data_IF_333861975882
#
_entry.id   IF_333861975882
#
_cell.length_a   1.000
_cell.length_b   1.000
_cell.length_c   1.000
_cell.angle_alpha   90.00
_cell.angle_beta   90.00
_cell.angle_gamma   90.00
#
_symmetry.space_group_name_H-M   'P 1'
#
loop_
_entity.id
_entity.type
_entity.pdbx_description
1 polymer ?
#
# COMPACT_ATOMS: atom_id res chain seq x y z
N UNK A 1 -19.40 22.18 14.75
CA UNK A 1 -18.41 21.89 13.94
C UNK A 1 -18.55 21.65 12.82
N UNK A 2 -18.14 22.23 11.28
CA UNK A 2 -18.51 21.73 10.35
C UNK A 2 -17.57 20.40 9.73
N UNK A 3 -17.86 19.01 9.94
CA UNK A 3 -17.63 17.95 8.90
C UNK A 3 -16.24 18.66 7.47
N UNK A 4 -15.34 18.23 7.99
CA UNK A 4 -14.58 18.33 6.46
C UNK A 4 -14.58 16.94 5.54
N UNK A 5 -15.33 16.76 4.47
CA UNK A 5 -15.63 15.42 3.66
C UNK A 5 -14.40 15.31 2.82
N UNK A 6 -13.99 14.16 2.77
CA UNK A 6 -12.59 13.79 2.09
C UNK A 6 -13.23 12.43 1.24
N UNK A 7 -13.28 12.43 -0.23
CA UNK A 7 -13.54 11.68 -1.02
C UNK A 7 -12.44 10.97 -1.19
N UNK A 8 -12.17 9.84 -0.78
CA UNK A 8 -10.84 9.09 -0.74
C UNK A 8 -10.78 8.26 -2.31
N UNK A 9 -10.09 8.52 -3.30
CA UNK A 9 -9.86 8.07 -5.09
C UNK A 9 -10.16 6.30 -4.52
N UNK A 10 -10.79 5.80 -5.40
CA UNK A 10 -10.85 4.09 -5.53
C UNK A 10 -8.93 3.63 -6.07
N UNK A 11 -9.04 2.50 -5.81
CA UNK A 11 -7.73 2.24 -6.08
C UNK A 11 -7.71 2.15 -7.55
N UNK A 12 -6.52 2.17 -8.42
CA UNK A 12 -6.18 1.86 -9.17
C UNK A 12 -5.93 0.53 -9.89
N UNK A 13 -4.99 0.06 -8.87
CA UNK A 13 -4.04 -1.36 -8.76
C UNK A 13 -4.42 -1.53 -7.19
N UNK A 14 -4.47 -2.94 -7.62
CA UNK A 14 -5.11 -3.95 -6.27
C UNK A 14 -4.34 -5.79 -6.84
N UNK A 15 -3.97 -6.25 -5.41
CA UNK A 15 -2.93 -7.22 -5.85
C UNK A 15 -3.24 -7.84 -4.26
N UNK A 16 -3.09 -9.00 -4.67
CA UNK A 16 -3.61 -10.18 -3.06
C UNK A 16 -1.64 -10.99 -3.61
N UNK A 17 -1.88 -11.51 -2.06
CA UNK A 17 -0.88 -12.18 -1.93
C UNK A 17 -1.02 -13.60 -2.90
N UNK A 18 -0.44 -14.41 -3.87
CA UNK A 18 -0.63 -15.41 -4.30
C UNK A 18 0.36 -16.63 -5.33
N UNK A 19 0.50 -17.76 -5.22
CA UNK A 19 1.61 -18.58 -5.87
C UNK A 19 0.98 -18.63 -7.37
N UNK A 20 2.00 -18.74 -8.13
CA UNK A 20 1.82 -18.47 -9.45
C UNK A 20 1.13 -19.93 -9.79
N UNK A 21 0.33 -19.84 -10.30
CA UNK A 21 -0.02 -20.57 -11.61
C UNK A 21 0.70 -21.08 -13.11
N UNK A 22 1.70 -22.08 -13.20
CA UNK A 22 2.47 -21.83 -14.62
C UNK A 22 1.97 -23.19 -15.23
N UNK A 23 1.75 -22.49 -16.72
CA UNK A 23 1.28 -22.48 -17.96
C UNK A 23 2.34 -23.25 -19.08
N UNK A 24 2.44 -24.25 -18.95
CA UNK A 24 3.36 -25.04 -20.43
C UNK A 24 5.07 -24.06 -20.03
N UNK A 25 5.53 -23.35 -20.75
CA UNK A 25 7.02 -23.04 -20.27
C UNK A 25 6.64 -21.53 -19.68
N UNK A 26 6.21 -21.14 -18.99
CA UNK A 26 6.05 -19.75 -18.89
C UNK A 26 6.98 -19.70 -17.55
N UNK A 27 8.05 -18.38 -17.71
CA UNK A 27 9.25 -18.13 -16.51
C UNK A 27 8.66 -18.31 -14.98
N UNK A 28 9.34 -18.78 -13.97
CA UNK A 28 8.83 -18.67 -12.70
C UNK A 28 9.01 -17.26 -12.34
N UNK A 29 8.58 -16.72 -11.80
CA UNK A 29 8.54 -15.48 -11.29
C UNK A 29 8.88 -15.35 -9.77
N UNK A 30 9.74 -14.86 -9.18
CA UNK A 30 10.42 -15.06 -7.97
C UNK A 30 9.78 -13.81 -6.88
N UNK A 31 8.40 -14.75 -5.99
CA UNK A 31 7.57 -13.78 -5.63
C UNK A 31 8.53 -12.47 -4.58
N UNK A 32 7.98 -10.94 -3.80
CA UNK A 32 8.78 -10.72 -3.06
C UNK A 32 6.89 -10.79 -2.02
N UNK A 33 7.97 -11.20 -0.63
CA UNK A 33 6.72 -11.89 0.21
C UNK A 33 5.49 -11.92 -0.18
N UNK A 34 5.19 -13.26 -0.97
CA UNK A 34 4.74 -13.82 -1.86
C UNK A 34 3.82 -13.18 -2.76
N UNK A 35 4.06 -12.09 -3.47
CA UNK A 35 3.60 -11.37 -4.07
C UNK A 35 4.39 -11.24 -5.66
N UNK A 36 3.24 -11.90 -6.67
CA UNK A 36 4.36 -12.01 -7.77
C UNK A 36 3.70 -10.87 -9.12
N UNK A 37 2.52 -10.06 -8.21
CA UNK A 37 2.15 -9.09 -9.50
C UNK A 37 2.34 -7.27 -9.06
N UNK A 38 3.89 -7.62 -8.69
CA UNK A 38 4.47 -6.16 -8.34
C UNK A 38 4.30 -5.46 -9.65
N UNK A 39 4.40 -5.79 -10.63
CA UNK A 39 4.52 -5.43 -12.24
C UNK A 39 3.41 -4.92 -12.35
N UNK A 40 2.00 -4.92 -12.13
CA UNK A 40 0.78 -4.15 -12.61
C UNK A 40 1.01 -2.45 -11.84
N UNK A 41 1.56 -2.34 -10.51
CA UNK A 41 1.76 -1.06 -10.44
C UNK A 41 2.67 -0.17 -11.38
N UNK A 42 2.37 0.76 -11.67
CA UNK A 42 3.02 1.95 -12.41
C UNK A 42 4.58 2.43 -11.91
N UNK A 43 6.00 1.96 -12.43
CA UNK A 43 7.37 2.59 -12.30
C UNK A 43 7.27 3.73 -12.13
N UNK A 44 6.96 4.86 -12.40
CA UNK A 44 6.89 6.21 -12.54
C UNK A 44 5.67 7.06 -12.26
N UNK A 45 4.60 6.70 -11.68
CA UNK A 45 4.01 7.55 -10.87
C UNK A 45 3.33 7.40 -9.55
N UNK A 46 3.33 8.76 -8.99
CA UNK A 46 3.26 9.10 -8.08
C UNK A 46 1.58 9.13 -7.51
N UNK A 47 1.15 8.22 -5.57
CA UNK A 47 0.59 8.03 -5.12
C UNK A 47 0.04 7.91 -3.94
N UNK A 48 -0.41 7.04 -3.33
CA UNK A 48 -0.91 6.69 -1.59
C UNK A 48 -0.67 4.96 -1.94
N UNK A 49 -0.39 4.24 -1.10
CA UNK A 49 -0.86 2.88 -1.30
C UNK A 49 -1.43 2.76 0.89
N UNK A 50 -1.77 1.74 0.50
CA UNK A 50 -2.41 0.77 2.11
C UNK A 50 -2.25 -0.53 1.28
N UNK A 51 -1.96 -1.11 3.16
CA UNK A 51 -1.52 -2.35 2.94
C UNK A 51 -2.52 -3.10 3.99
N UNK A 52 -3.04 -4.35 3.42
CA UNK A 52 -4.88 -5.09 4.23
C UNK A 52 -3.96 -6.68 4.72
N UNK A 53 -4.71 -6.68 5.84
CA UNK A 53 -4.36 -8.35 6.25
C UNK A 53 -5.75 -9.28 6.00
N UNK A 54 -5.81 -9.97 6.18
CA UNK A 54 -6.50 -11.24 4.79
C UNK A 54 -8.29 -10.76 5.73
N UNK A 55 -8.05 -10.41 6.64
CA UNK A 55 -9.44 -9.98 7.41
C UNK A 55 -9.87 -8.13 7.31
N UNK A 56 -9.13 -7.71 5.55
CA UNK A 56 -9.61 -6.45 5.22
C UNK A 56 -8.85 -5.54 6.51
N UNK A 57 -8.13 -5.80 7.79
CA UNK A 57 -7.94 -4.79 8.70
C UNK A 57 -6.43 -3.86 7.64
N UNK A 58 -6.99 -2.34 7.98
CA UNK A 58 -5.90 -1.43 7.42
C UNK A 58 -4.55 -1.25 8.29
N UNK A 59 -3.25 -2.31 7.93
CA UNK A 59 -2.32 -2.17 8.11
C UNK A 59 -1.46 -1.30 8.18
N UNK A 60 -1.30 -0.46 7.21
CA UNK A 60 -0.40 0.82 7.20
C UNK A 60 -0.88 1.35 5.50
N UNK A 61 -0.87 2.57 5.81
CA UNK A 61 -0.91 3.77 4.55
C UNK A 61 0.56 4.65 4.88
N UNK A 62 0.88 4.38 2.72
CA UNK A 62 2.12 5.42 2.68
C UNK A 62 2.05 5.88 1.44
N UNK A 63 2.88 7.10 0.96
CA UNK A 63 2.84 7.68 -0.10
C UNK A 63 3.98 7.84 -0.87
N UNK A 64 3.89 8.10 -2.44
CA UNK A 64 5.25 7.88 -2.51
C UNK A 64 5.07 9.11 -3.90
N UNK A 65 6.38 9.01 -4.87
CA UNK A 65 6.08 9.88 -6.25
C UNK A 65 6.74 8.56 -6.92
N UNK A 66 6.68 7.56 -6.51
CA UNK A 66 7.03 6.34 -7.17
C UNK A 66 6.64 5.12 -6.38
N UNK A 67 5.44 4.73 -6.55
CA UNK A 67 4.75 3.80 -6.07
C UNK A 67 4.79 2.58 -5.94
N UNK A 68 5.39 2.00 -6.81
CA UNK A 68 5.80 0.38 -6.88
C UNK A 68 6.99 0.71 -6.57
N UNK A 69 8.30 1.49 -6.32
CA UNK A 69 9.83 1.29 -5.82
C UNK A 69 9.02 1.34 -4.08
N UNK A 70 8.46 2.37 -3.46
CA UNK A 70 8.26 2.80 -1.99
C UNK A 70 8.09 1.39 -1.73
N UNK A 71 6.80 0.84 -2.17
CA UNK A 71 6.16 -0.46 -1.74
C UNK A 71 7.21 -1.20 -1.68
N UNK A 72 8.12 -1.85 -2.81
CA UNK A 72 9.06 -3.13 -2.72
C UNK A 72 9.87 -2.67 -1.27
N UNK A 73 10.18 -1.43 -1.55
CA UNK A 73 11.05 -0.92 -0.69
C UNK A 73 10.51 -1.44 1.15
N UNK A 74 9.23 -1.41 1.50
CA UNK A 74 8.81 -1.48 2.58
C UNK A 74 8.87 -2.88 2.85
N UNK A 75 9.13 -4.04 2.20
CA UNK A 75 9.03 -5.47 1.70
C UNK A 75 10.61 -5.77 2.21
N UNK A 76 11.73 -4.61 1.52
CA UNK A 76 12.88 -5.23 2.07
C UNK A 76 13.88 -4.35 3.01
N UNK A 77 13.46 -3.07 3.16
CA UNK A 77 14.23 -2.19 4.40
C UNK A 77 13.95 -2.80 5.65
N UNK A 78 15.03 -2.63 6.83
CA UNK A 78 14.70 -2.81 7.97
C UNK A 78 14.43 -1.70 8.80
N UNK A 79 13.70 -0.24 8.34
CA UNK A 79 13.15 0.69 8.86
C UNK A 79 11.86 0.79 8.73
N UNK A 80 11.77 -0.08 8.12
CA UNK A 80 9.68 0.33 7.56
C UNK A 80 9.17 0.12 9.07
N UNK A 81 8.10 0.91 9.05
CA UNK A 81 6.99 0.50 10.32
C UNK A 81 6.18 -0.98 10.19
N UNK A 82 6.03 -1.73 8.89
CA UNK A 82 6.01 -3.07 9.09
C UNK A 82 6.66 -3.90 8.79
N UNK A 83 8.07 -3.94 9.27
CA UNK A 83 9.09 -4.68 8.90
C UNK A 83 8.99 -6.55 9.57
N UNK A 84 8.52 -6.08 10.85
CA UNK A 84 7.89 -7.16 12.01
C UNK A 84 6.66 -7.82 11.56
N UNK A 85 5.73 -7.45 10.09
CA UNK A 85 4.22 -7.67 10.45
C UNK A 85 4.50 -7.55 9.08
N UNK A 86 5.01 -8.20 7.77
CA UNK A 86 4.99 -8.39 6.46
C UNK A 86 4.08 -9.50 6.06
N UNK A 87 4.30 -10.22 7.13
CA UNK A 87 3.31 -11.87 6.78
C UNK A 87 2.18 -11.39 7.14
N UNK A 88 1.56 -10.50 7.90
CA UNK A 88 -0.03 -10.33 8.13
C UNK A 88 -0.15 -9.41 6.71
N UNK A 89 0.51 -8.93 5.61
CA UNK A 89 0.14 -8.38 4.35
C UNK A 89 -0.37 -9.17 3.94
N UNK A 90 -1.85 -9.15 3.08
CA UNK A 90 -2.36 -10.02 2.58
C UNK A 90 -2.49 -9.23 1.20
N UNK A 91 -3.60 -7.68 1.16
CA UNK A 91 -3.72 -7.28 -0.14
C UNK A 91 -3.20 -5.73 -0.28
N UNK A 92 -2.60 -5.32 -1.24
CA UNK A 92 -1.92 -4.05 -1.50
C UNK A 92 -2.60 -3.63 -2.63
N UNK A 93 -3.63 -2.28 -1.87
CA UNK A 93 -4.04 -1.16 -2.82
C UNK A 93 -3.12 0.08 -3.25
N UNK A 94 -3.66 0.61 -4.16
CA UNK A 94 -2.70 1.94 -4.76
C UNK A 94 -4.02 2.59 -5.37
N UNK A 95 -3.56 4.11 -5.29
CA UNK A 95 -4.23 5.10 -5.61
C UNK A 95 -3.34 6.03 -6.64
N UNK A 96 -3.13 6.46 -7.74
CA UNK A 96 -2.61 7.23 -8.56
C UNK A 96 -2.94 8.65 -7.95
N UNK A 97 -2.34 9.25 -7.31
CA UNK A 97 -2.35 10.59 -6.76
C UNK A 97 -0.77 11.24 -7.64
N UNK A 98 -1.24 12.23 -8.43
CA UNK A 98 -0.02 12.70 -8.57
C UNK A 98 0.10 14.03 -7.73
N UNK A 99 -0.53 14.67 -8.33
CA UNK A 99 -0.18 16.04 -6.96
C UNK A 99 0.04 15.82 -5.35
N UNK A 100 1.40 16.13 -4.59
CA UNK A 100 2.08 16.40 -3.84
C UNK A 100 1.13 16.51 -2.78
N UNK A 101 0.32 17.41 -2.42
CA UNK A 101 -0.49 18.13 -1.29
C UNK A 101 -1.64 17.11 -1.44
N UNK A 102 -2.12 16.69 -2.30
CA UNK A 102 -3.33 15.57 -2.25
C UNK A 102 -2.53 14.48 -1.68
N UNK A 103 -1.42 13.98 -1.68
CA UNK A 103 -1.21 12.84 -1.23
C UNK A 103 -0.57 13.13 -0.13
N UNK A 104 -0.47 14.32 0.47
CA UNK A 104 -0.31 14.64 2.09
C UNK A 104 -1.87 14.68 2.92
N UNK A 105 -2.82 15.29 1.98
CA UNK A 105 -4.02 14.81 2.56
C UNK A 105 -4.67 13.36 2.91
N UNK A 106 -4.87 12.97 1.35
CA UNK A 106 -5.34 11.52 1.23
C UNK A 106 -4.57 10.61 2.84
N UNK A 107 -3.11 10.45 2.55
CA UNK A 107 -2.30 10.00 3.80
C UNK A 107 -2.60 10.11 4.86
N UNK A 108 -2.44 11.34 5.64
CA UNK A 108 -3.22 11.52 6.71
C UNK A 108 -4.70 11.61 7.19
N UNK A 109 -5.72 11.51 6.07
CA UNK A 109 -7.04 11.21 5.97
C UNK A 109 -7.03 9.91 6.39
N UNK A 110 -6.71 8.82 5.58
CA UNK A 110 -6.96 7.59 5.73
C UNK A 110 -6.37 6.64 6.82
N UNK A 111 -5.55 7.44 7.16
CA UNK A 111 -4.38 7.12 8.64
C UNK A 111 -5.31 6.96 9.92
N UNK A 112 -6.49 8.08 9.96
CA UNK A 112 -6.81 8.67 10.97
C UNK A 112 -8.48 7.99 10.35
N UNK A 113 -8.69 8.28 10.16
CA UNK A 113 -10.62 7.51 9.65
C UNK A 113 -10.32 6.51 9.60
N UNK A 114 -9.59 5.58 8.81
CA UNK A 114 -9.88 4.01 8.82
C UNK A 114 -8.40 3.18 10.33
N UNK A 115 -7.92 4.19 11.27
CA UNK A 115 -7.20 3.90 12.06
C UNK A 115 -5.72 3.14 11.82
N UNK A 116 -4.93 3.13 10.41
CA UNK A 116 -4.01 2.29 10.32
C UNK A 116 -3.26 1.53 11.36
N UNK A 117 -2.88 0.33 11.63
CA UNK A 117 -2.63 -0.13 12.66
C UNK A 117 -0.96 0.11 13.14
N UNK A 118 -0.46 0.27 11.87
CA UNK A 118 1.29 0.37 11.75
C UNK A 118 1.87 1.39 11.72
N UNK A 119 1.19 2.73 11.50
CA UNK A 119 1.51 4.04 11.17
C UNK A 119 1.91 4.34 12.61
N UNK A 120 3.40 5.27 12.68
CA UNK A 120 3.65 5.80 13.55
C UNK A 120 3.31 7.49 13.73
N UNK A 121 3.71 7.67 12.52
CA UNK A 121 3.70 9.35 12.16
C UNK A 121 2.06 9.47 11.30
N UNK A 122 1.79 10.74 12.21
CA UNK A 122 0.20 11.63 11.41
C UNK A 122 -0.52 10.67 12.44
N UNK A 123 -0.50 9.68 13.00
CA UNK A 123 -1.45 9.32 14.20
C UNK A 123 -2.39 10.58 15.10
N UNK A 124 -3.62 10.62 15.07
CA UNK A 124 -4.24 11.71 15.76
C UNK A 124 -5.47 10.88 16.62
N UNK A 125 -5.99 9.86 16.84
CA UNK A 125 -6.73 8.96 17.08
C UNK A 125 -6.02 8.17 18.60
N UNK A 126 -4.91 8.16 18.44
CA UNK A 126 -4.35 7.86 20.22
C UNK A 126 -4.22 8.35 20.95
#
# INVERSE_FOLDING_TARGET
MNLIKINIPEADVSITERKQVIKGDEPIITPINGFIDFHLFPRDKGGIFMFYNINDELLFVGKARKIRQRIKKHFEDNVSPIKNHRDEVYRIDACIVEDPTEREIYETYIINEYKAKYNVDKVFYK
#
